data_IF_210362002675
#
_entry.id   IF_210362002675
#
_cell.length_a   1.000
_cell.length_b   1.000
_cell.length_c   1.000
_cell.angle_alpha   90.00
_cell.angle_beta   90.00
_cell.angle_gamma   90.00
#
_symmetry.space_group_name_H-M   'P 1'
#
loop_
_entity.id
_entity.type
_entity.pdbx_description
1 polymer ?
#
# COMPACT_ATOMS: atom_id res chain seq x y z
N UNK A 1 40.83 15.47 39.79
CA UNK A 1 41.33 15.27 38.53
C UNK A 1 40.60 14.16 38.16
N UNK A 2 39.63 14.30 37.41
CA UNK A 2 38.53 13.11 36.66
C UNK A 2 38.00 13.11 35.50
N UNK A 3 38.91 14.15 34.53
CA UNK A 3 38.04 14.89 33.13
C UNK A 3 38.88 14.16 32.16
N UNK A 4 39.57 13.17 32.47
CA UNK A 4 40.52 12.96 30.44
C UNK A 4 39.67 11.66 30.80
N UNK A 5 39.42 11.01 31.85
CA UNK A 5 38.80 9.28 31.31
C UNK A 5 37.36 9.33 31.24
N UNK A 6 36.59 10.46 31.69
CA UNK A 6 35.42 10.53 31.21
C UNK A 6 34.90 11.03 29.63
N UNK A 7 36.20 11.82 29.32
CA UNK A 7 35.94 11.97 28.06
C UNK A 7 36.08 11.36 27.05
N UNK A 8 37.95 10.42 27.30
CA UNK A 8 37.14 9.27 26.16
C UNK A 8 36.49 7.97 26.19
N UNK A 9 35.89 7.91 27.69
CA UNK A 9 33.99 7.40 27.66
C UNK A 9 33.29 7.70 26.78
N UNK A 10 33.38 8.99 26.74
CA UNK A 10 32.05 9.39 25.69
C UNK A 10 32.22 9.64 24.42
N UNK A 11 33.20 9.81 23.86
CA UNK A 11 34.34 9.36 22.71
C UNK A 11 33.85 8.33 22.20
N UNK A 12 34.20 7.14 22.72
CA UNK A 12 34.06 5.77 23.06
C UNK A 12 32.37 5.77 22.44
N UNK A 13 31.38 6.07 23.12
CA UNK A 13 30.25 5.86 23.06
C UNK A 13 29.42 6.72 21.87
N UNK A 14 30.34 7.70 21.62
CA UNK A 14 29.69 8.07 20.43
C UNK A 14 29.98 7.69 19.04
N UNK A 15 30.76 7.41 18.98
CA UNK A 15 31.91 6.32 18.11
C UNK A 15 30.75 5.16 17.74
N UNK A 16 30.78 4.22 18.93
CA UNK A 16 29.97 2.95 18.95
C UNK A 16 28.68 3.57 18.56
N UNK A 17 27.89 3.97 18.77
CA UNK A 17 26.34 4.74 18.50
C UNK A 17 26.28 5.27 17.00
N UNK A 18 27.45 5.98 16.48
CA UNK A 18 27.39 6.41 15.15
C UNK A 18 27.65 4.94 14.05
N UNK A 19 28.39 4.07 14.38
CA UNK A 19 29.13 2.73 13.54
C UNK A 19 27.50 2.01 13.69
N UNK A 20 27.01 2.28 14.91
CA UNK A 20 25.58 1.05 14.64
C UNK A 20 24.63 2.09 14.14
N UNK A 21 24.28 3.38 13.93
CA UNK A 21 23.42 4.02 13.11
C UNK A 21 23.53 3.60 11.68
N UNK A 22 25.03 3.59 11.58
CA UNK A 22 25.36 3.24 10.12
C UNK A 22 24.57 2.04 9.71
N UNK A 23 25.39 0.63 10.57
CA UNK A 23 24.64 -0.38 10.21
C UNK A 23 23.80 -0.65 10.31
N UNK A 24 22.52 0.22 10.54
CA UNK A 24 21.08 0.34 10.75
C UNK A 24 20.45 0.60 9.21
N UNK A 25 21.54 2.06 9.05
CA UNK A 25 21.44 2.55 7.58
C UNK A 25 21.60 1.49 6.42
N UNK A 26 22.74 1.04 6.78
CA UNK A 26 23.06 0.18 5.47
C UNK A 26 22.23 -0.64 5.10
N UNK A 27 21.84 -1.53 6.26
CA UNK A 27 20.38 -2.89 6.17
C UNK A 27 19.38 -2.38 6.11
N UNK A 28 18.90 -0.90 6.46
CA UNK A 28 17.50 -0.49 5.36
C UNK A 28 17.67 -0.38 3.84
N UNK A 29 18.98 0.47 4.13
CA UNK A 29 19.22 0.79 2.46
C UNK A 29 18.73 -0.74 1.61
N UNK A 30 19.62 -1.80 1.74
CA UNK A 30 19.76 -3.55 1.29
C UNK A 30 18.43 -3.83 1.32
N UNK A 31 17.27 -3.58 2.25
CA UNK A 31 15.96 -4.36 2.25
C UNK A 31 15.25 -3.44 1.04
N UNK A 32 15.85 -1.92 0.57
CA UNK A 32 14.98 -1.15 -0.42
C UNK A 32 15.06 -1.54 -1.77
N UNK A 33 17.24 -1.70 -1.66
CA UNK A 33 17.17 -2.38 -3.31
C UNK A 33 16.50 -3.82 -3.48
N UNK A 34 15.82 -4.50 -3.37
CA UNK A 34 15.21 -5.32 -3.37
C UNK A 34 13.88 -5.35 -4.46
N UNK A 35 13.77 -4.04 -4.64
CA UNK A 35 12.40 -3.56 -5.63
C UNK A 35 12.92 -2.78 -6.28
N UNK A 36 14.01 -3.59 -7.01
CA UNK A 36 14.95 -3.43 -8.44
C UNK A 36 14.14 -3.74 -9.73
N UNK A 37 12.98 -4.78 -9.71
CA UNK A 37 12.55 -5.22 -10.62
C UNK A 37 11.08 -4.99 -10.40
N UNK A 38 10.06 -4.20 -10.83
CA UNK A 38 8.93 -3.99 -10.20
C UNK A 38 8.15 -5.00 -11.11
N UNK A 39 8.82 -5.83 -11.94
CA UNK A 39 7.92 -6.58 -13.08
C UNK A 39 7.82 -8.10 -12.22
N UNK A 40 9.84 -8.20 -11.96
CA UNK A 40 9.67 -9.41 -11.11
C UNK A 40 8.54 -9.90 -10.09
N UNK A 41 8.27 -8.80 -9.25
CA UNK A 41 7.28 -8.76 -7.84
C UNK A 41 5.75 -8.59 -8.51
N UNK A 42 5.72 -8.44 -9.61
CA UNK A 42 4.17 -8.53 -9.97
C UNK A 42 4.32 -9.88 -10.55
N UNK A 43 5.03 -10.68 -11.19
CA UNK A 43 5.12 -12.29 -11.48
C UNK A 43 5.02 -13.05 -10.19
N UNK A 44 5.32 -12.81 -9.01
CA UNK A 44 5.36 -13.59 -7.87
C UNK A 44 3.96 -13.68 -7.02
N UNK A 45 3.29 -12.09 -7.20
CA UNK A 45 2.80 -11.61 -6.78
C UNK A 45 0.97 -10.87 -7.28
N UNK A 46 0.85 -11.55 -8.28
CA UNK A 46 0.05 -11.05 -9.09
C UNK A 46 -0.94 -10.24 -8.87
N UNK A 47 -1.84 -10.75 -7.34
CA UNK A 47 -2.77 -9.92 -6.90
C UNK A 47 -2.18 -8.56 -6.47
N UNK A 48 -0.85 -8.09 -6.64
CA UNK A 48 -0.43 -7.20 -5.26
C UNK A 48 0.40 -6.16 -6.52
N UNK A 49 -0.31 -5.14 -6.29
CA UNK A 49 0.21 -3.91 -6.87
C UNK A 49 1.27 -3.29 -6.06
N UNK A 50 2.34 -3.03 -6.83
CA UNK A 50 3.76 -2.39 -6.87
C UNK A 50 3.65 -0.86 -6.55
N UNK A 51 2.85 -0.49 -7.42
CA UNK A 51 2.87 0.99 -7.43
C UNK A 51 2.12 1.76 -6.26
N UNK A 52 1.07 0.88 -5.27
CA UNK A 52 0.38 0.68 -4.27
C UNK A 52 0.93 0.42 -3.18
N UNK A 53 2.27 -0.04 -3.15
CA UNK A 53 2.79 -0.39 -2.15
C UNK A 53 2.36 -1.96 -1.50
N UNK A 54 1.99 -2.83 -2.53
CA UNK A 54 1.29 -4.15 -2.43
C UNK A 54 -0.13 -4.24 -2.07
N UNK A 55 -0.91 -3.26 -2.22
CA UNK A 55 -2.39 -3.16 -2.12
C UNK A 55 -3.12 -3.75 -3.01
N UNK A 56 -4.20 -5.01 -2.85
CA UNK A 56 -5.17 -5.06 -3.24
C UNK A 56 -5.22 -4.88 -4.89
N UNK A 57 -4.59 -5.64 -5.80
CA UNK A 57 -5.18 -5.18 -7.30
C UNK A 57 -6.62 -5.25 -7.60
N UNK A 58 -7.48 -4.03 -8.21
CA UNK A 58 -8.61 -4.49 -8.82
C UNK A 58 -9.13 -5.91 -9.28
N UNK A 59 -8.56 -6.97 -9.94
CA UNK A 59 -8.86 -7.96 -10.23
C UNK A 59 -9.03 -9.02 -8.64
N UNK A 60 -8.05 -8.60 -8.19
CA UNK A 60 -8.05 -9.24 -6.45
C UNK A 60 -9.22 -8.85 -5.87
N UNK A 61 -9.48 -7.77 -5.75
CA UNK A 61 -11.05 -7.49 -5.34
C UNK A 61 -12.28 -7.74 -5.40
N UNK A 62 -11.93 -8.34 -7.14
CA UNK A 62 -13.41 -8.74 -7.78
C UNK A 62 -13.67 -10.98 -7.32
N UNK A 63 -12.44 -10.98 -7.17
CA UNK A 63 -12.55 -12.31 -7.02
C UNK A 63 -13.08 -12.76 -5.59
N UNK A 64 -12.92 -11.60 -4.55
CA UNK A 64 -13.56 -11.63 -3.14
C UNK A 64 -15.19 -11.35 -3.03
N UNK A 65 -15.69 -10.78 -4.08
CA UNK A 65 -17.07 -10.43 -4.21
C UNK A 65 -17.97 -11.39 -4.07
N UNK A 66 -19.23 -11.24 -3.88
CA UNK A 66 -19.86 -12.40 -4.14
C UNK A 66 -20.81 -12.35 -5.59
N UNK A 67 -21.00 -13.58 -6.15
CA UNK A 67 -21.27 -13.35 -7.52
C UNK A 67 -22.33 -12.74 -8.46
N UNK A 68 -23.80 -12.39 -7.32
CA UNK A 68 -24.46 -11.38 -7.74
C UNK A 68 -23.77 -10.01 -7.64
N UNK A 69 -22.82 -9.84 -7.00
CA UNK A 69 -22.26 -8.45 -7.04
C UNK A 69 -21.52 -8.34 -8.29
N UNK A 70 -20.53 -9.28 -9.10
CA UNK A 70 -20.14 -9.32 -9.87
C UNK A 70 -21.39 -9.39 -11.81
N UNK A 71 -22.41 -9.67 -11.01
CA UNK A 71 -23.35 -10.14 -12.21
C UNK A 71 -23.74 -8.90 -12.19
N UNK A 72 -23.78 -7.58 -11.47
CA UNK A 72 -24.34 -6.86 -11.57
C UNK A 72 -23.47 -5.44 -12.39
N UNK A 73 -21.79 -5.86 -12.05
CA UNK A 73 -20.92 -5.06 -12.21
C UNK A 73 -21.17 -5.40 -13.95
N UNK A 74 -21.04 -6.35 -13.83
CA UNK A 74 -20.81 -6.88 -15.42
C UNK A 74 -22.13 -6.14 -16.26
N UNK A 75 -23.19 -5.95 -15.93
CA UNK A 75 -24.41 -5.74 -16.36
C UNK A 75 -24.08 -4.21 -16.48
N UNK A 76 -23.72 -3.59 -15.59
CA UNK A 76 -23.28 -1.81 -16.03
C UNK A 76 -22.04 -1.21 -16.65
N UNK A 77 -21.32 -2.88 -16.72
CA UNK A 77 -20.19 -2.80 -17.96
C UNK A 77 -21.16 -3.07 -19.01
N UNK A 78 -21.68 -4.18 -19.32
CA UNK A 78 -22.30 -3.95 -20.84
C UNK A 78 -23.41 -2.84 -20.90
N UNK A 79 -23.22 -2.28 -20.21
CA UNK A 79 -25.21 -1.29 -20.78
C UNK A 79 -26.04 -1.99 -20.65
N UNK A 80 -26.29 -3.33 -20.39
CA UNK A 80 -27.47 -4.37 -20.33
C UNK A 80 -28.02 -4.19 -19.15
N UNK A 81 -27.64 -3.24 -18.45
CA UNK A 81 -28.17 -3.51 -16.66
C UNK A 81 -29.92 -2.16 -17.01
N UNK A 82 -30.75 -2.77 -16.16
CA UNK A 82 -31.80 -2.38 -16.14
C UNK A 82 -31.38 -0.49 -15.71
N UNK A 83 -30.82 0.34 -15.88
CA UNK A 83 -30.52 1.56 -15.30
C UNK A 83 -31.77 1.74 -14.38
N UNK A 84 -31.45 1.87 -13.18
CA UNK A 84 -32.61 2.15 -11.94
C UNK A 84 -32.44 4.19 -12.26
N UNK A 85 -33.24 4.24 -13.26
CA UNK A 85 -33.61 5.77 -13.53
C UNK A 85 -34.32 6.19 -12.11
N UNK A 86 -33.32 6.82 -11.32
CA UNK A 86 -34.38 7.81 -10.12
C UNK A 86 -35.67 8.42 -10.70
N UNK A 87 -36.86 8.15 -10.81
CA UNK A 87 -37.97 8.46 -11.14
C UNK A 87 -37.88 9.35 -9.45
N UNK A 88 -38.16 10.53 -9.65
CA UNK A 88 -38.14 12.21 -9.16
C UNK A 88 -39.92 12.10 -9.56
N UNK A 89 -40.20 11.73 -8.26
CA UNK A 89 -41.61 11.77 -7.90
C UNK A 89 -42.20 12.95 -7.90
N UNK A 90 -42.56 13.89 -8.37
CA UNK A 90 -43.05 15.49 -8.03
C UNK A 90 -44.21 15.17 -7.59
N UNK A 91 -44.23 15.47 -6.26
CA UNK A 91 -45.75 15.24 -5.32
C UNK A 91 -46.36 16.53 -6.12
N UNK A 92 -46.77 16.65 -6.74
CA UNK A 92 -48.08 17.49 -6.95
C UNK A 92 -48.94 18.05 -5.59
N UNK A 93 -48.39 18.71 -4.78
CA UNK A 93 -49.54 19.05 -3.66
C UNK A 93 -50.40 20.25 -4.17
N UNK A 94 -51.96 19.76 -4.78
CA UNK A 94 -52.52 20.49 -5.03
C UNK A 94 -53.74 21.22 -3.67
N UNK A 95 -53.88 22.16 -3.77
CA UNK A 95 -54.64 23.21 -3.17
C UNK A 95 -54.98 24.27 -4.05
#
# INVERSE_FOLDING_TARGET
>A
MTTRNSHVAKTFKTIALAAALSAITVTAASAQAAISEPAAYQAMYPYRDVLNGGAPTPAAKLVLLPPQVLQRLQAEESGVGIAKVPHYSHHHRGR
#
